data_IF_313835373910
#
_entry.id   IF_313835373910
#
_cell.length_a   1.000
_cell.length_b   1.000
_cell.length_c   1.000
_cell.angle_alpha   90.00
_cell.angle_beta   90.00
_cell.angle_gamma   90.00
#
_symmetry.space_group_name_H-M   'P 1'
#
loop_
_entity.id
_entity.type
_entity.pdbx_description
1 polymer ?
#
# COMPACT_ATOMS: atom_id res chain seq x y z
N UNK A 1 22.38 0.19 31.49
CA UNK A 1 22.42 -1.19 31.95
C UNK A 1 21.48 -1.98 30.67
N UNK A 2 22.75 -2.12 29.39
CA UNK A 2 21.65 -2.74 28.21
C UNK A 2 21.70 -4.07 28.04
N UNK A 3 20.30 -4.35 28.08
CA UNK A 3 20.21 -5.64 27.61
C UNK A 3 20.31 -5.87 26.07
N UNK A 4 21.25 -6.05 25.46
CA UNK A 4 21.53 -6.36 23.68
C UNK A 4 20.65 -7.75 24.22
N UNK A 5 19.68 -7.84 23.76
CA UNK A 5 19.01 -9.27 23.04
C UNK A 5 19.75 -9.41 21.74
N UNK A 6 20.77 -10.48 21.58
CA UNK A 6 20.78 -10.59 20.43
C UNK A 6 19.70 -12.01 19.91
N UNK A 7 18.98 -11.39 19.06
CA UNK A 7 18.04 -12.53 18.60
C UNK A 7 18.76 -13.19 17.93
N UNK A 8 19.31 -14.04 17.25
CA UNK A 8 19.43 -15.26 16.50
C UNK A 8 18.47 -14.78 14.97
N UNK A 9 18.96 -13.93 14.02
CA UNK A 9 18.11 -13.94 12.87
C UNK A 9 18.12 -15.03 12.01
N UNK A 10 17.21 -16.17 12.82
CA UNK A 10 16.08 -17.14 12.35
C UNK A 10 15.67 -16.06 11.15
N UNK A 11 15.61 -16.55 9.90
CA UNK A 11 14.36 -16.08 8.59
C UNK A 11 13.16 -16.71 9.25
N UNK A 12 11.70 -15.62 9.40
CA UNK A 12 11.04 -16.01 8.94
C UNK A 12 10.58 -17.55 8.82
N UNK A 13 9.58 -18.08 9.37
CA UNK A 13 8.96 -19.39 8.92
C UNK A 13 8.01 -19.12 8.20
N UNK A 14 7.37 -18.29 8.13
CA UNK A 14 6.58 -17.59 6.76
C UNK A 14 5.50 -18.35 7.55
N UNK A 15 4.51 -18.62 8.25
CA UNK A 15 3.47 -19.52 9.04
C UNK A 15 2.41 -18.69 8.77
N UNK A 16 2.21 -16.85 8.83
CA UNK A 16 1.51 -16.33 9.41
C UNK A 16 0.67 -15.56 7.81
N UNK A 17 0.76 -16.73 6.76
CA UNK A 17 -0.03 -16.17 5.57
C UNK A 17 -1.19 -15.30 5.18
N UNK A 18 -1.39 -14.25 5.14
CA UNK A 18 -2.46 -14.04 4.43
C UNK A 18 -2.87 -13.11 3.27
N UNK A 19 -3.31 -14.00 2.05
CA UNK A 19 -3.51 -14.20 0.59
C UNK A 19 -4.70 -13.66 0.67
N UNK A 20 -5.24 -12.30 -0.55
CA UNK A 20 -6.22 -11.83 -0.91
C UNK A 20 -6.82 -12.86 -2.01
N UNK A 21 -5.95 -13.34 -2.85
CA UNK A 21 -6.39 -14.71 -4.02
C UNK A 21 -5.34 -15.76 -3.55
N UNK A 22 -6.01 -16.53 -4.39
CA UNK A 22 -5.75 -17.99 -4.40
C UNK A 22 -4.23 -18.20 -4.80
N UNK A 23 -3.53 -19.23 -4.14
CA UNK A 23 -2.02 -19.70 -4.63
C UNK A 23 -2.61 -20.40 -6.11
N UNK A 24 -1.99 -19.74 -7.08
CA UNK A 24 -1.55 -20.30 -8.48
C UNK A 24 -2.32 -19.55 -9.78
N UNK A 25 -3.00 -18.45 -9.25
CA UNK A 25 -4.27 -17.66 -10.09
C UNK A 25 -3.06 -16.16 -10.18
N UNK A 26 -3.40 -15.37 -10.57
CA UNK A 26 -2.84 -14.08 -10.85
C UNK A 26 -3.20 -13.47 -9.77
N UNK A 27 -2.19 -12.53 -9.29
CA UNK A 27 -2.35 -11.40 -8.53
C UNK A 27 -3.31 -9.92 -8.57
N UNK A 28 -4.61 -9.81 -8.53
CA UNK A 28 -5.44 -8.89 -8.93
C UNK A 28 -6.58 -9.74 -9.41
N UNK A 29 -7.58 -8.59 -10.57
CA UNK A 29 -8.50 -8.65 -11.12
C UNK A 29 -7.92 -8.88 -12.61
N UNK A 30 -8.72 -10.07 -13.29
CA UNK A 30 -8.47 -10.01 -14.49
C UNK A 30 -9.33 -9.32 -15.65
N UNK A 31 -10.49 -8.36 -15.00
CA UNK A 31 -11.27 -7.31 -15.97
C UNK A 31 -10.19 -5.72 -15.96
N UNK A 32 -10.57 -5.13 -16.69
CA UNK A 32 -9.82 -3.89 -17.35
C UNK A 32 -10.18 -2.85 -16.40
N UNK A 33 -9.77 -1.75 -16.52
CA UNK A 33 -9.79 -0.40 -15.20
C UNK A 33 -11.22 0.16 -15.54
N UNK A 34 -11.70 0.14 -17.35
CA UNK A 34 -13.38 0.36 -17.61
C UNK A 34 -13.83 -0.55 -17.07
N UNK A 35 -14.07 -1.55 -16.88
CA UNK A 35 -15.21 -2.35 -15.58
C UNK A 35 -15.36 -1.64 -14.43
N UNK A 36 -13.96 -1.41 -13.81
CA UNK A 36 -13.98 -0.79 -12.59
C UNK A 36 -14.83 0.23 -12.45
N UNK A 37 -14.23 1.38 -13.80
CA UNK A 37 -15.41 2.80 -13.84
C UNK A 37 -17.10 2.57 -14.02
N UNK A 38 -17.09 1.47 -14.58
CA UNK A 38 -18.51 0.98 -15.06
C UNK A 38 -19.34 0.96 -13.70
N UNK A 39 -18.56 -0.07 -13.24
CA UNK A 39 -19.15 -0.43 -12.21
C UNK A 39 -19.47 0.24 -10.57
N UNK A 40 -18.64 1.59 -10.25
CA UNK A 40 -18.03 1.97 -9.26
C UNK A 40 -19.92 2.75 -9.16
N UNK A 41 -20.02 3.33 -8.03
CA UNK A 41 -21.00 4.25 -7.64
C UNK A 41 -21.32 5.58 -8.38
N UNK A 42 -22.30 6.14 -9.12
CA UNK A 42 -22.38 6.60 -10.10
C UNK A 42 -21.88 7.81 -9.53
N UNK A 43 -22.44 8.74 -8.40
CA UNK A 43 -21.46 9.58 -7.55
C UNK A 43 -20.08 10.01 -8.07
N UNK A 44 -19.56 9.09 -8.34
CA UNK A 44 -17.72 8.96 -8.34
C UNK A 44 -17.79 9.11 -9.86
N UNK A 45 -19.06 9.02 -10.75
CA UNK A 45 -18.83 9.48 -12.39
C UNK A 45 -17.82 8.51 -12.88
N UNK A 46 -16.69 8.96 -13.57
CA UNK A 46 -15.62 8.38 -14.52
C UNK A 46 -14.62 8.45 -13.87
N UNK A 47 -14.34 9.03 -12.68
CA UNK A 47 -13.30 9.30 -11.87
C UNK A 47 -12.83 8.09 -10.84
N UNK A 48 -12.13 6.66 -11.05
CA UNK A 48 -11.48 6.14 -10.35
C UNK A 48 -10.33 6.21 -9.13
N UNK A 49 -9.82 7.35 -9.52
CA UNK A 49 -9.05 7.84 -7.71
C UNK A 49 -9.65 9.11 -7.29
N UNK A 50 -8.80 9.45 -6.65
CA UNK A 50 -8.84 10.59 -5.88
C UNK A 50 -7.30 11.03 -5.38
N UNK A 51 -7.82 12.56 -6.10
CA UNK A 51 -6.30 13.31 -5.51
C UNK A 51 -6.73 14.21 -4.71
N UNK A 52 -5.11 14.49 -3.92
CA UNK A 52 -4.89 15.59 -2.93
C UNK A 52 -3.72 16.44 -2.87
N UNK A 53 -3.68 17.25 -2.70
CA UNK A 53 -2.36 18.27 -2.70
C UNK A 53 -1.84 18.12 -1.11
N UNK A 54 0.01 17.17 -0.99
CA UNK A 54 0.57 17.47 -0.65
C UNK A 54 1.10 18.76 0.45
N UNK A 55 0.49 18.14 1.95
CA UNK A 55 1.38 19.32 2.42
C UNK A 55 2.80 19.04 2.27
N UNK A 56 3.26 20.93 2.37
CA UNK A 56 4.25 21.04 2.04
C UNK A 56 5.07 21.82 3.23
N UNK A 57 4.56 21.27 5.05
CA UNK A 57 5.38 22.00 5.91
C UNK A 57 6.59 21.51 6.10
N UNK A 58 7.41 21.93 5.79
CA UNK A 58 9.21 22.27 5.85
C UNK A 58 9.98 22.32 7.27
N UNK A 59 9.23 22.41 8.16
CA UNK A 59 9.24 22.11 9.94
C UNK A 59 9.79 20.57 10.46
N UNK A 60 10.13 21.22 11.49
CA UNK A 60 10.59 20.11 12.41
C UNK A 60 9.40 19.69 13.45
N UNK A 61 9.13 18.27 13.99
CA UNK A 61 9.59 17.02 13.43
C UNK A 61 8.89 16.93 11.58
N UNK A 62 9.84 15.76 10.79
CA UNK A 62 9.39 15.89 9.91
C UNK A 62 8.31 14.66 9.42
N UNK A 63 8.32 13.98 10.69
CA UNK A 63 7.58 12.97 10.72
C UNK A 63 7.12 12.59 12.31
N UNK A 64 6.19 12.20 12.46
CA UNK A 64 5.65 11.93 14.50
C UNK A 64 5.14 10.65 14.22
N UNK A 65 5.43 9.59 15.31
CA UNK A 65 4.72 8.15 15.12
C UNK A 65 3.40 8.04 16.70
N UNK A 66 2.86 7.65 16.57
CA UNK A 66 1.77 7.35 18.21
C UNK A 66 2.12 6.06 17.85
N UNK A 67 2.21 5.57 19.38
CA UNK A 67 1.87 4.46 19.74
C UNK A 67 0.39 4.32 19.97
N UNK A 68 -0.76 3.27 19.76
CA UNK A 68 -2.26 3.22 20.50
C UNK A 68 -2.06 1.78 21.09
N UNK A 69 -2.95 1.44 22.07
CA UNK A 69 -3.83 0.52 22.23
C UNK A 69 -5.52 1.01 22.72
N UNK A 70 -5.83 0.10 21.93
CA UNK A 70 -7.39 0.72 21.74
C UNK A 70 -8.04 -0.94 22.18
N UNK A 71 -9.09 -1.01 22.10
CA UNK A 71 -10.32 -1.92 22.38
C UNK A 71 -11.23 -1.81 20.89
N UNK A 72 -11.08 -3.27 20.53
CA UNK A 72 -11.87 -3.31 19.13
C UNK A 72 -13.68 -3.35 19.15
N UNK A 73 -14.34 -2.52 19.05
CA UNK A 73 -15.70 -2.21 19.45
C UNK A 73 -16.55 -3.40 19.34
N UNK A 74 -17.33 -3.95 20.03
CA UNK A 74 -18.20 -5.17 19.84
C UNK A 74 -17.57 -6.73 19.98
N UNK A 75 -16.45 -6.10 20.52
CA UNK A 75 -15.11 -7.82 21.27
C UNK A 75 -14.39 -7.49 22.26
N UNK A 76 -13.53 -8.37 23.00
CA UNK A 76 -13.14 -8.37 24.41
C UNK A 76 -11.77 -8.40 23.94
N UNK A 77 -11.20 -7.79 22.34
CA UNK A 77 -9.77 -7.79 22.03
C UNK A 77 -9.43 -6.76 22.25
N UNK A 78 -7.84 -6.44 22.41
CA UNK A 78 -7.44 -5.17 22.70
C UNK A 78 -6.00 -5.41 20.84
N UNK A 79 -5.99 -4.33 20.39
CA UNK A 79 -5.25 -4.30 19.12
C UNK A 79 -4.08 -3.02 19.64
N UNK A 80 -3.07 -3.68 19.22
CA UNK A 80 -1.42 -2.41 19.61
C UNK A 80 -0.98 -1.87 18.08
N UNK A 81 -0.65 -0.95 17.84
CA UNK A 81 -0.74 -0.44 16.58
C UNK A 81 -0.08 0.70 16.75
N UNK A 82 0.56 1.33 15.44
CA UNK A 82 1.32 2.65 15.42
C UNK A 82 0.48 3.66 14.47
N UNK A 83 0.68 5.28 14.41
CA UNK A 83 0.26 6.00 13.40
C UNK A 83 1.40 7.14 13.21
N UNK A 84 1.64 7.15 12.13
CA UNK A 84 2.54 8.01 11.60
C UNK A 84 2.12 8.70 10.76
N UNK A 85 2.29 10.21 11.55
CA UNK A 85 1.80 11.21 10.42
C UNK A 85 3.29 12.13 9.74
N UNK A 86 3.60 11.99 8.48
CA UNK A 86 4.19 12.85 7.47
C UNK A 86 3.81 14.13 7.09
N UNK A 87 4.86 14.85 7.49
CA UNK A 87 4.56 16.49 7.04
C UNK A 87 4.85 17.11 5.98
N UNK A 88 6.18 16.44 5.54
CA UNK A 88 6.00 16.81 3.71
C UNK A 88 6.27 15.58 2.91
N UNK A 89 5.39 14.97 2.47
CA UNK A 89 5.34 13.70 1.68
C UNK A 89 6.27 13.81 0.69
N UNK A 90 5.97 15.25 -0.82
CA UNK A 90 6.78 14.71 -1.75
C UNK A 90 8.21 14.61 -1.38
N UNK A 91 8.61 15.06 -0.20
CA UNK A 91 10.32 15.03 -0.20
C UNK A 91 10.53 13.93 0.93
N UNK A 92 9.82 13.39 1.59
CA UNK A 92 10.20 12.54 2.78
C UNK A 92 9.37 11.10 2.62
N UNK A 93 8.76 10.62 1.44
CA UNK A 93 8.24 9.52 2.00
C UNK A 93 9.02 9.07 0.36
N UNK A 94 9.59 7.68 0.12
CA UNK A 94 10.09 7.11 -0.36
C UNK A 94 9.52 5.73 -0.42
N UNK A 95 9.21 4.91 -1.54
CA UNK A 95 9.32 3.56 -1.86
C UNK A 95 10.13 2.90 -2.45
N UNK A 96 10.58 1.60 -1.71
CA UNK A 96 12.04 1.07 -1.91
C UNK A 96 11.36 -0.05 -2.14
N UNK A 97 12.53 -0.70 -2.84
CA UNK A 97 13.20 -1.86 -3.71
C UNK A 97 13.59 -2.74 -2.28
N UNK A 98 13.10 -4.35 -2.24
CA UNK A 98 14.17 -4.89 -1.48
C UNK A 98 14.90 -5.03 -1.61
N UNK A 99 16.26 -4.87 -0.59
CA UNK A 99 17.79 -4.81 -0.48
C UNK A 99 18.21 -3.45 -1.09
N UNK A 100 17.82 -2.65 -1.98
CA UNK A 100 17.95 -1.47 -2.83
C UNK A 100 17.81 -1.80 -4.34
N UNK A 101 17.84 -0.44 -5.14
CA UNK A 101 17.31 -0.76 -6.34
C UNK A 101 18.00 -1.82 -7.29
N UNK A 102 16.96 -1.73 -8.12
CA UNK A 102 16.87 -3.80 -8.57
C UNK A 102 16.70 -4.55 -7.89
N UNK A 103 16.04 -5.07 -6.66
CA UNK A 103 15.77 -5.86 -5.85
C UNK A 103 14.89 -6.89 -6.19
N UNK A 104 13.43 -5.76 -7.02
CA UNK A 104 11.74 -6.24 -7.37
C UNK A 104 12.54 -7.55 -8.85
N UNK A 105 13.71 -6.68 -9.93
CA UNK A 105 14.15 -7.34 -11.33
C UNK A 105 14.92 -8.76 -10.48
N UNK A 106 15.34 -8.29 -9.31
CA UNK A 106 15.82 -9.70 -8.72
C UNK A 106 15.01 -10.77 -7.98
N UNK A 107 13.29 -10.67 -7.96
CA UNK A 107 12.88 -11.27 -6.96
C UNK A 107 13.23 -11.36 -5.64
N UNK A 108 14.01 -10.42 -5.20
CA UNK A 108 14.67 -10.46 -3.52
C UNK A 108 13.91 -10.23 -2.82
N UNK A 109 13.66 -10.92 -1.84
CA UNK A 109 13.14 -10.62 -0.73
C UNK A 109 14.10 -9.50 0.36
N UNK A 110 13.33 -9.13 1.16
CA UNK A 110 14.31 -8.60 2.36
C UNK A 110 13.44 -8.14 3.31
N UNK A 111 14.38 -8.02 4.87
CA UNK A 111 14.08 -7.63 5.76
C UNK A 111 13.38 -5.93 5.49
N UNK A 112 12.17 -5.79 6.09
CA UNK A 112 12.47 -4.21 6.47
C UNK A 112 13.28 -3.27 7.13
N UNK A 113 13.57 -3.61 7.84
CA UNK A 113 15.08 -3.37 8.56
C UNK A 113 16.16 -3.05 8.00
N UNK A 114 16.55 -4.03 7.07
CA UNK A 114 17.68 -4.15 6.34
C UNK A 114 17.70 -2.67 5.12
N UNK A 115 16.42 -2.89 4.43
CA UNK A 115 16.44 -1.92 3.31
C UNK A 115 16.14 -0.47 3.87
N UNK A 116 15.58 -0.37 5.34
CA UNK A 116 15.41 0.85 5.94
C UNK A 116 16.70 1.40 6.35
N UNK A 117 17.73 0.14 7.30
CA UNK A 117 18.96 0.85 7.00
C UNK A 117 19.73 1.67 6.13
N UNK A 118 19.45 0.90 4.97
CA UNK A 118 20.34 1.22 3.66
C UNK A 118 19.51 2.74 3.52
N UNK A 119 18.55 2.76 2.90
CA UNK A 119 17.64 3.68 3.15
C UNK A 119 17.85 5.18 4.02
N UNK A 120 18.25 4.75 5.05
CA UNK A 120 18.65 5.73 6.38
C UNK A 120 17.41 6.04 6.58
N UNK A 121 16.09 5.61 6.85
CA UNK A 121 14.53 5.47 6.65
C UNK A 121 14.12 6.03 8.44
N UNK A 122 13.78 7.04 8.59
CA UNK A 122 13.30 7.35 10.43
C UNK A 122 11.97 6.29 10.49
N UNK A 123 11.54 6.00 10.09
CA UNK A 123 10.34 5.35 9.94
C UNK A 123 10.20 4.44 8.46
N UNK A 124 9.75 2.94 8.95
CA UNK A 124 9.43 1.96 7.48
C UNK A 124 8.78 0.64 7.83
N UNK A 125 7.65 0.78 7.00
CA UNK A 125 6.92 -0.12 7.25
C UNK A 125 7.24 -1.24 5.43
N UNK A 126 6.16 -2.35 6.08
CA UNK A 126 6.44 -3.24 4.80
C UNK A 126 5.18 -2.56 3.45
N UNK A 127 5.80 -2.56 2.50
CA UNK A 127 4.82 -2.24 1.27
C UNK A 127 3.76 -3.09 0.52
N UNK A 128 3.95 -3.18 -0.59
CA UNK A 128 3.39 -3.75 -1.55
C UNK A 128 3.38 -5.19 -1.52
N UNK A 129 2.30 -6.17 -2.07
CA UNK A 129 2.26 -7.08 -1.95
C UNK A 129 3.27 -8.05 -3.33
N UNK A 130 3.38 -9.00 -2.64
CA UNK A 130 4.79 -10.06 -3.10
C UNK A 130 4.50 -11.70 -3.38
N UNK A 131 4.94 -12.25 -4.49
CA UNK A 131 5.06 -13.63 -5.06
C UNK A 131 5.93 -14.39 -3.52
N UNK A 132 5.38 -15.13 -2.79
CA UNK A 132 5.34 -15.93 -1.42
C UNK A 132 6.75 -16.77 -1.86
N UNK A 133 6.65 -17.57 -2.80
CA UNK A 133 7.49 -18.65 -2.91
C UNK A 133 8.34 -17.80 -4.36
N UNK A 134 8.35 -16.99 -5.15
CA UNK A 134 9.20 -16.65 -6.30
C UNK A 134 10.24 -15.33 -5.45
N UNK A 135 9.28 -14.71 -5.12
CA UNK A 135 9.83 -13.23 -4.26
C UNK A 135 9.48 -12.03 -5.24
N UNK A 136 8.74 -12.25 -6.59
CA UNK A 136 8.44 -11.46 -7.57
C UNK A 136 7.58 -10.38 -6.68
N UNK A 137 7.78 -8.89 -7.33
CA UNK A 137 7.12 -7.85 -6.99
C UNK A 137 5.64 -7.90 -7.49
N UNK A 138 4.20 -7.26 -7.23
CA UNK A 138 3.16 -7.44 -7.66
C UNK A 138 2.44 -5.98 -7.10
N UNK A 139 1.94 -6.14 -8.30
CA UNK A 139 1.62 -4.34 -8.79
C UNK A 139 2.51 -3.19 -9.86
N UNK A 140 2.00 -2.28 -9.62
CA UNK A 140 3.01 -1.30 -9.91
C UNK A 140 3.63 -0.75 -8.81
N UNK A 141 4.80 -0.41 -9.31
CA UNK A 141 6.13 0.09 -8.50
C UNK A 141 6.96 1.36 -9.25
N UNK A 142 6.60 1.85 -8.48
CA UNK A 142 7.91 3.57 -8.88
C UNK A 142 8.56 3.84 -7.84
N UNK A 143 10.08 4.10 -7.57
CA UNK A 143 10.70 4.34 -6.73
C UNK A 143 11.56 5.96 -6.79
N UNK A 144 11.12 6.40 -6.26
CA UNK A 144 11.82 7.83 -6.51
C UNK A 144 12.20 8.34 -8.24
N UNK A 145 10.60 8.02 -8.41
CA UNK A 145 10.66 8.33 -10.26
C UNK A 145 11.45 7.59 -11.45
N UNK A 146 11.79 6.13 -10.77
CA UNK A 146 11.84 4.87 -12.09
C UNK A 146 10.62 4.46 -11.98
N UNK A 147 10.26 3.98 -12.88
CA UNK A 147 9.20 2.80 -13.08
C UNK A 147 9.61 1.44 -13.03
N UNK A 148 9.96 1.14 -11.99
CA UNK A 148 10.22 -0.52 -11.49
C UNK A 148 9.45 -1.92 -12.01
N UNK A 149 8.46 -1.64 -11.74
CA UNK A 149 7.48 -2.46 -11.76
C UNK A 149 6.23 -1.96 -12.56
N UNK A 150 5.90 -2.37 -13.99
CA UNK A 150 4.27 -1.98 -14.77
C UNK A 150 3.67 -3.50 -14.08
N UNK A 151 2.04 -3.14 -13.94
CA UNK A 151 1.17 -4.16 -13.66
C UNK A 151 0.47 -4.27 -14.94
N UNK A 152 0.70 -3.74 -15.97
CA UNK A 152 -0.30 -3.86 -16.88
C UNK A 152 -1.89 -3.70 -16.74
N UNK A 153 -1.98 -2.38 -16.42
CA UNK A 153 -3.31 -2.53 -15.86
C UNK A 153 -4.40 -3.09 -15.02
N UNK A 154 -3.53 -3.86 -14.09
CA UNK A 154 -4.31 -4.91 -13.05
C UNK A 154 -4.56 -3.95 -12.06
N UNK A 155 -6.31 -3.97 -11.80
CA UNK A 155 -6.98 -3.16 -10.51
C UNK A 155 -7.77 -3.56 -9.42
N UNK A 156 -5.88 -3.71 -8.86
CA UNK A 156 -5.85 -3.07 -7.49
C UNK A 156 -5.44 -1.45 -6.97
N UNK A 157 -5.62 -1.44 -5.73
CA UNK A 157 -5.25 -0.07 -4.73
C UNK A 157 -4.71 0.35 -4.93
N UNK A 158 -4.23 1.65 -5.52
CA UNK A 158 -2.97 2.41 -5.47
C UNK A 158 -2.81 3.40 -4.28
N UNK A 159 -1.27 3.59 -4.08
CA UNK A 159 -0.81 5.11 -3.74
C UNK A 159 -0.03 5.14 -4.33
N UNK A 160 -0.02 6.85 -4.90
CA UNK A 160 1.47 7.09 -5.10
C UNK A 160 1.09 9.12 -4.95
N UNK A 161 2.59 9.15 -5.40
CA UNK A 161 2.62 10.90 -5.42
C UNK A 161 3.27 11.32 -6.53
N UNK A 162 2.96 11.99 -7.29
CA UNK A 162 3.53 12.93 -8.75
C UNK A 162 4.22 13.81 -8.19
N UNK A 163 5.07 14.12 -9.46
CA UNK A 163 6.11 15.40 -9.21
C UNK A 163 5.84 16.19 -8.85
N UNK A 164 4.22 17.02 -8.94
CA UNK A 164 4.07 18.17 -8.34
C UNK A 164 3.16 18.36 -7.04
N UNK A 165 3.29 16.82 -6.45
CA UNK A 165 3.25 16.48 -5.39
C UNK A 165 1.45 16.12 -4.65
N UNK A 166 1.11 15.89 -5.95
CA UNK A 166 -0.42 15.03 -5.50
C UNK A 166 -0.23 14.00 -5.31
N UNK A 167 -1.11 13.96 -4.16
CA UNK A 167 -1.30 12.53 -3.33
C UNK A 167 -2.22 11.69 -4.21
N UNK A 168 -2.12 10.42 -5.17
CA UNK A 168 -2.93 10.11 -5.82
C UNK A 168 -3.41 8.55 -4.93
N UNK A 169 -5.11 8.32 -4.67
CA UNK A 169 -5.23 6.98 -3.96
C UNK A 169 -6.49 6.56 -5.22
N UNK A 170 -6.32 5.12 -5.33
CA UNK A 170 -7.55 4.82 -5.49
C UNK A 170 -6.90 3.29 -7.17
N UNK A 171 -7.96 3.50 -7.96
CA UNK A 171 -7.59 2.75 -8.87
C UNK A 171 -7.06 3.30 -10.71
N UNK A 172 -6.30 3.12 -11.04
CA UNK A 172 -5.47 3.81 -11.69
C UNK A 172 -5.75 3.06 -13.09
N UNK A 173 -5.79 3.61 -14.50
CA UNK A 173 -5.52 2.86 -15.47
C UNK A 173 -4.18 2.91 -16.16
N UNK A 174 -3.43 2.37 -16.86
CA UNK A 174 -1.85 1.95 -17.33
C UNK A 174 -1.27 3.10 -18.10
N UNK A 175 -2.12 3.91 -18.83
CA UNK A 175 -2.27 5.31 -19.28
C UNK A 175 -2.47 6.37 -17.99
N UNK A 176 -3.01 5.69 -16.94
CA UNK A 176 -2.44 7.14 -15.49
C UNK A 176 -1.49 6.97 -15.26
N UNK A 177 -1.17 5.90 -15.38
CA UNK A 177 0.77 5.15 -14.35
C UNK A 177 1.87 6.21 -15.55
N UNK A 178 1.63 5.88 -16.77
CA UNK A 178 2.90 5.92 -17.82
C UNK A 178 2.45 7.99 -18.31
N UNK A 179 1.61 8.49 -17.26
CA UNK A 179 1.63 9.89 -17.96
C UNK A 179 2.81 10.53 -17.16
N UNK A 180 3.61 11.19 -18.91
CA UNK A 180 4.79 11.82 -18.04
C UNK A 180 4.73 13.36 -18.14
N UNK A 181 2.83 14.02 -18.51
CA UNK A 181 2.96 15.65 -17.92
C UNK A 181 3.47 15.91 -16.42
N UNK A 182 2.80 14.88 -15.74
CA UNK A 182 3.21 15.17 -14.07
C UNK A 182 2.88 13.43 -13.50
N UNK A 183 4.74 13.01 -14.22
CA UNK A 183 5.19 11.50 -13.49
C UNK A 183 4.66 11.59 -12.05
N UNK A 184 4.29 10.21 -11.64
CA UNK A 184 4.67 9.62 -10.49
C UNK A 184 6.26 9.53 -10.29
N UNK A 185 6.42 10.17 -9.13
CA UNK A 185 7.35 9.92 -8.43
C UNK A 185 8.23 8.70 -7.41
N UNK A 186 6.38 8.19 -6.68
CA UNK A 186 6.17 7.06 -5.94
C UNK A 186 5.03 6.44 -6.12
N UNK A 187 5.37 5.18 -6.11
CA UNK A 187 4.34 4.57 -6.41
C UNK A 187 3.83 3.56 -5.96
N UNK A 188 2.94 2.35 -5.54
CA UNK A 188 2.79 1.51 -4.90
C UNK A 188 1.48 0.96 -4.99
N UNK A 189 1.15 -0.41 -5.03
CA UNK A 189 -0.08 -1.01 -4.85
C UNK A 189 -0.06 -1.98 -3.66
N UNK A 190 -1.46 -1.54 -3.30
CA UNK A 190 -1.82 -2.47 -2.09
C UNK A 190 -3.05 -3.66 -2.44
N UNK A 191 -4.27 -3.96 -1.55
CA UNK A 191 -5.31 -4.45 -1.85
C UNK A 191 -6.04 -3.80 -1.19
N UNK A 192 -7.37 -3.57 -1.44
CA UNK A 192 -8.85 -2.69 -0.82
C UNK A 192 -8.31 -1.47 -0.65
N UNK A 193 -9.05 -0.75 -1.28
CA UNK A 193 -9.33 0.70 -0.92
C UNK A 193 -10.10 0.79 0.48
N UNK A 194 -9.39 1.05 1.36
CA UNK A 194 -10.30 1.25 2.65
C UNK A 194 -11.08 2.77 2.61
N UNK A 195 -11.08 3.94 1.98
CA UNK A 195 -11.49 4.82 2.68
C UNK A 195 -11.33 5.94 1.68
N UNK A 196 -12.71 6.27 1.05
CA UNK A 196 -12.52 7.25 -0.17
C UNK A 196 -13.57 8.29 -0.04
N UNK A 197 -12.92 9.93 -0.05
CA UNK A 197 -13.56 10.77 0.24
C UNK A 197 -14.12 10.62 2.37
N UNK A 198 -13.51 10.31 2.71
CA UNK A 198 -14.14 9.93 4.45
C UNK A 198 -15.06 8.73 4.22
N UNK A 199 -14.95 7.82 3.31
CA UNK A 199 -16.34 6.80 3.66
C UNK A 199 -16.13 5.61 3.30
N UNK A 200 -16.24 5.05 4.41
CA UNK A 200 -15.86 3.50 3.96
C UNK A 200 -15.91 2.92 2.54
N UNK A 201 -15.01 1.76 1.95
CA UNK A 201 -15.37 1.76 0.24
C UNK A 201 -14.77 0.22 0.45
N UNK A 202 -14.99 -0.26 1.57
CA UNK A 202 -14.44 -1.95 1.55
C UNK A 202 -15.34 -2.37 0.34
N UNK A 203 -16.48 -2.34 0.79
CA UNK A 203 -17.33 -3.29 -0.39
C UNK A 203 -17.63 -2.78 -2.18
N UNK A 204 -17.25 -1.60 -2.11
CA UNK A 204 -16.67 -1.58 -3.38
C UNK A 204 -15.49 -1.81 -4.12
N UNK A 205 -14.51 -2.04 -3.21
CA UNK A 205 -13.68 -2.21 -3.21
C UNK A 205 -13.41 -4.00 -3.52
N UNK A 206 -14.03 -4.66 -2.86
CA UNK A 206 -14.59 -6.16 -3.21
C UNK A 206 -14.74 -6.42 -4.67
N UNK A 207 -15.80 -5.58 -5.26
CA UNK A 207 -16.21 -5.85 -6.20
C UNK A 207 -15.03 -5.15 -7.70
N UNK A 208 -14.66 -4.02 -7.17
CA UNK A 208 -13.13 -3.71 -7.88
C UNK A 208 -12.12 -5.04 -8.49
N UNK A 209 -11.88 -5.41 -7.12
CA UNK A 209 -10.69 -6.28 -7.24
C UNK A 209 -10.91 -7.49 -7.12
N UNK A 210 -11.85 -8.24 -7.18
CA UNK A 210 -12.32 -9.81 -7.15
C UNK A 210 -12.82 -10.05 -8.49
N UNK A 211 -12.44 -10.99 -9.05
CA UNK A 211 -13.13 -11.86 -10.09
C UNK A 211 -14.58 -12.35 -9.58
N UNK A 212 -15.81 -12.12 -10.63
CA UNK A 212 -17.33 -12.16 -10.22
C UNK A 212 -17.11 -14.06 -10.14
N UNK A 213 -15.69 -14.43 -10.78
CA UNK A 213 -16.27 -16.10 -10.38
C UNK A 213 -15.60 -16.61 -9.04
N UNK A 214 -15.44 -17.87 -8.72
CA UNK A 214 -15.23 -18.71 -7.54
C UNK A 214 -14.32 -18.66 -6.14
N UNK A 215 -13.23 -17.16 -7.22
CA UNK A 215 -12.53 -16.79 -5.88
C UNK A 215 -13.23 -15.39 -4.74
N UNK A 216 -14.33 -14.75 -4.90
CA UNK A 216 -15.22 -14.42 -4.00
C UNK A 216 -14.67 -14.41 -2.65
N UNK A 217 -15.04 -15.75 -2.39
CA UNK A 217 -15.12 -16.58 -1.16
C UNK A 217 -13.74 -16.01 -0.15
N UNK A 218 -12.30 -16.26 -1.18
CA UNK A 218 -11.06 -16.24 -0.24
C UNK A 218 -11.09 -14.80 -0.32
N UNK A 219 -11.47 -13.71 -1.28
CA UNK A 219 -11.69 -12.28 -1.55
C UNK A 219 -12.14 -11.66 -0.19
N UNK A 220 -13.25 -12.20 0.25
CA UNK A 220 -14.19 -11.81 1.82
C UNK A 220 -13.32 -12.59 2.74
N UNK A 221 -12.87 -13.98 2.86
CA UNK A 221 -12.45 -13.97 3.90
C UNK A 221 -10.80 -13.31 4.10
N UNK A 222 -9.99 -12.71 3.16
CA UNK A 222 -8.94 -11.94 3.39
C UNK A 222 -9.81 -10.46 4.14
N UNK A 223 -10.73 -10.11 3.70
CA UNK A 223 -11.30 -8.53 4.10
C UNK A 223 -11.73 -8.86 5.66
N UNK A 224 -11.69 -10.02 6.00
CA UNK A 224 -13.16 -10.14 6.99
C UNK A 224 -12.31 -10.73 8.09
N UNK A 225 -11.39 -11.25 7.83
CA UNK A 225 -10.49 -11.95 9.08
C UNK A 225 -9.69 -10.66 9.80
N UNK A 226 -9.32 -11.00 11.03
CA UNK A 226 -8.55 -10.50 11.83
C UNK A 226 -7.19 -11.11 11.71
N UNK A 227 -6.53 -10.02 11.73
CA UNK A 227 -5.07 -10.64 11.01
C UNK A 227 -4.10 -9.11 11.30
N UNK A 228 -2.84 -9.24 11.58
CA UNK A 228 -1.70 -7.67 11.15
C UNK A 228 -2.08 -7.21 9.87
N UNK A 229 -2.48 -5.66 9.53
CA UNK A 229 -2.51 -5.22 8.66
C UNK A 229 -1.50 -3.53 8.89
N UNK A 230 -1.21 -2.82 7.34
CA UNK A 230 -0.94 -1.90 7.15
C UNK A 230 -1.65 -0.61 6.18
N UNK A 231 -1.70 0.41 6.14
CA UNK A 231 -2.28 1.16 4.95
C UNK A 231 -1.27 2.40 5.11
N UNK A 232 -1.99 3.21 4.53
CA UNK A 232 -1.41 4.19 3.65
C UNK A 232 -2.54 5.11 3.48
N UNK A 233 -2.85 6.34 3.86
CA UNK A 233 -3.56 7.30 3.60
C UNK A 233 -3.19 9.04 4.13
N UNK A 234 -4.03 9.99 4.45
CA UNK A 234 -3.66 11.11 4.02
C UNK A 234 -4.76 11.73 5.35
N UNK A 235 -4.62 12.65 5.34
CA UNK A 235 -5.66 13.48 6.19
C UNK A 235 -5.67 14.87 5.29
N UNK A 236 -6.71 15.74 6.08
CA UNK A 236 -7.46 17.14 5.38
C UNK A 236 -6.24 18.20 5.00
N UNK A 237 -5.32 18.22 5.36
CA UNK A 237 -4.24 19.13 5.72
C UNK A 237 -3.11 18.50 4.33
N UNK A 238 -3.47 17.27 3.84
CA UNK A 238 -2.31 16.71 3.08
C UNK A 238 -1.25 15.90 3.46
N UNK A 239 -1.32 15.63 4.75
CA UNK A 239 0.26 14.73 5.63
C UNK A 239 -0.57 13.60 4.98
N UNK A 240 0.55 12.43 5.09
CA UNK A 240 0.27 11.14 4.73
C UNK A 240 0.56 10.22 6.15
N UNK A 241 -0.88 9.54 6.23
CA UNK A 241 -0.47 8.56 7.65
C UNK A 241 -0.24 7.12 7.53
N UNK A 242 1.15 6.55 7.25
CA UNK A 242 1.41 5.09 7.19
C UNK A 242 0.77 4.60 8.71
N UNK A 243 0.08 3.58 8.62
CA UNK A 243 -0.77 3.09 10.03
C UNK A 243 -0.50 1.56 9.93
N UNK A 244 0.26 1.15 10.40
CA UNK A 244 0.04 -0.59 10.97
C UNK A 244 -0.72 -0.42 11.81
N UNK A 245 -2.27 -1.51 11.42
CA UNK A 245 -2.95 -1.76 11.90
C UNK A 245 -3.62 -3.21 12.46
#
# INVERSE_FOLDING_TARGET
MQYELRTQDNPSLDDDLLSPYPYGHSHGPSHSHRHVRDCQPVVHGNVTHQTWPASNHTGVPVAESKVFVSDVPGTTRWVTGHMTVVHDPLRTVSVLEPGGPGGCGMNQREAVEETARAGRCLYAQNGGFFGTKNGECLGNVVSDGVQVRDSGGVQNAQFGIRRDGTLVFGYLSEEDVLDEANPFVQLVSGVVWLLRNSQVYINQSIEAECDRTQDTGKFRHFVDVVSARTAVGHDEEGKTDPVPH
#
